data_IF_351596785101
#
_entry.id   IF_351596785101
#
_cell.length_a   1.000
_cell.length_b   1.000
_cell.length_c   1.000
_cell.angle_alpha   90.00
_cell.angle_beta   90.00
_cell.angle_gamma   90.00
#
_symmetry.space_group_name_H-M   'P 1'
#
loop_
_entity.id
_entity.type
_entity.pdbx_description
1 polymer ?
#
# COMPACT_ATOMS: atom_id res chain seq x y z
N UNK A 1 -24.20 2.59 30.64
CA UNK A 1 -23.58 3.84 30.20
C UNK A 1 -22.69 3.51 29.21
N UNK A 2 -21.84 3.29 27.86
CA UNK A 2 -20.70 2.73 27.55
C UNK A 2 -19.87 3.77 27.01
N UNK A 3 -18.14 4.21 27.94
CA UNK A 3 -17.66 5.23 27.40
C UNK A 3 -16.68 5.01 26.45
N UNK A 4 -17.91 5.42 24.91
CA UNK A 4 -17.15 5.75 23.46
C UNK A 4 -15.80 6.74 24.00
N UNK A 5 -14.63 5.87 24.21
CA UNK A 5 -13.38 6.60 24.42
C UNK A 5 -12.53 6.42 22.98
N UNK A 6 -12.95 8.30 22.60
CA UNK A 6 -12.46 8.38 21.18
C UNK A 6 -10.86 8.39 21.80
N UNK A 7 -10.17 7.69 21.29
CA UNK A 7 -8.73 7.31 21.07
C UNK A 7 -8.22 8.48 19.93
N UNK A 8 -8.01 9.33 20.58
CA UNK A 8 -7.58 10.88 20.05
C UNK A 8 -6.44 10.39 18.92
N UNK A 9 -6.15 10.73 17.88
CA UNK A 9 -5.47 10.53 16.75
C UNK A 9 -3.85 10.30 17.40
N UNK A 10 -3.08 9.40 16.92
CA UNK A 10 -1.37 9.51 17.59
C UNK A 10 -0.57 10.73 17.80
N UNK A 11 -1.01 11.42 16.37
CA UNK A 11 -0.52 12.94 16.43
C UNK A 11 -1.06 13.83 17.02
N UNK A 12 -1.96 13.78 17.84
CA UNK A 12 -2.41 14.63 18.14
C UNK A 12 -2.08 15.94 18.63
N UNK A 13 -1.45 17.34 18.33
CA UNK A 13 -0.82 18.14 18.42
C UNK A 13 0.82 18.14 18.60
N UNK A 14 0.88 17.37 17.40
CA UNK A 14 2.15 16.86 17.13
C UNK A 14 2.45 17.75 15.64
N UNK A 15 3.11 18.23 15.31
CA UNK A 15 3.71 18.67 13.72
C UNK A 15 4.55 17.84 12.86
N UNK A 16 3.64 16.74 12.38
CA UNK A 16 4.46 15.79 11.98
C UNK A 16 4.36 15.92 10.39
N UNK A 17 5.92 16.20 10.10
CA UNK A 17 5.95 16.76 8.71
C UNK A 17 5.96 15.55 8.18
N UNK A 18 6.97 15.77 6.61
CA UNK A 18 6.80 14.87 5.36
C UNK A 18 7.22 13.34 5.74
N UNK A 19 6.71 12.29 5.89
CA UNK A 19 7.69 11.36 6.65
C UNK A 19 8.72 11.06 5.14
N UNK A 20 9.44 10.36 5.74
CA UNK A 20 10.89 10.62 4.51
C UNK A 20 10.31 9.16 3.79
N UNK A 21 10.77 9.63 2.71
CA UNK A 21 10.47 7.81 2.27
C UNK A 21 11.28 6.96 1.86
N UNK A 22 10.83 5.81 1.56
CA UNK A 22 11.14 4.26 2.52
C UNK A 22 12.63 3.71 1.87
N UNK A 23 13.55 3.52 2.44
CA UNK A 23 14.97 3.41 1.95
C UNK A 23 14.39 1.99 1.65
N UNK A 24 15.66 1.51 0.60
CA UNK A 24 15.48 0.31 -0.28
C UNK A 24 15.88 -1.36 0.77
N UNK A 25 16.37 -0.99 1.26
CA UNK A 25 16.00 -1.75 2.29
C UNK A 25 15.12 -2.16 3.29
N UNK A 26 14.17 -0.83 4.07
CA UNK A 26 13.13 -1.22 4.38
C UNK A 26 12.12 -1.99 3.52
N UNK A 27 11.83 -1.20 1.97
CA UNK A 27 11.08 -2.11 1.59
C UNK A 27 11.44 -3.72 1.28
N UNK A 28 12.59 -3.90 1.32
CA UNK A 28 13.51 -5.57 1.52
C UNK A 28 12.27 -6.24 2.30
N UNK A 29 12.82 -5.70 3.87
CA UNK A 29 12.42 -6.36 4.65
C UNK A 29 10.95 -6.33 4.51
N UNK A 30 9.99 -5.48 4.71
CA UNK A 30 8.63 -5.53 4.06
C UNK A 30 8.04 -7.13 3.55
N UNK A 31 8.88 -6.55 2.03
CA UNK A 31 8.77 -7.73 1.22
C UNK A 31 8.65 -9.12 1.89
N UNK A 32 10.42 -9.64 2.19
CA UNK A 32 10.58 -10.98 3.12
C UNK A 32 9.49 -11.39 4.15
N UNK A 33 8.99 -10.20 5.18
CA UNK A 33 8.01 -10.28 6.04
C UNK A 33 6.68 -11.02 5.62
N UNK A 34 6.10 -10.29 4.57
CA UNK A 34 4.99 -10.38 3.56
C UNK A 34 4.88 -12.10 2.91
N UNK A 35 6.06 -12.17 2.01
CA UNK A 35 6.64 -13.68 1.73
C UNK A 35 6.18 -15.25 2.71
N UNK A 36 7.34 -14.50 3.48
CA UNK A 36 7.42 -15.63 5.11
C UNK A 36 6.11 -15.81 5.93
N UNK A 37 4.92 -14.57 6.10
CA UNK A 37 3.60 -14.69 6.03
C UNK A 37 2.49 -15.09 5.36
N UNK A 38 2.96 -15.61 4.16
CA UNK A 38 2.28 -16.00 3.01
C UNK A 38 1.09 -15.36 2.63
N UNK A 39 1.21 -13.61 2.70
CA UNK A 39 0.24 -12.84 2.80
C UNK A 39 0.05 -12.69 1.66
N UNK A 40 -0.22 -13.19 0.23
CA UNK A 40 -0.36 -13.43 -1.28
C UNK A 40 -0.60 -12.20 -1.88
N UNK A 41 -1.95 -11.33 -0.68
CA UNK A 41 -2.57 -10.47 -1.47
C UNK A 41 -1.99 -9.06 -0.47
N UNK A 42 -2.00 -8.96 0.71
CA UNK A 42 -1.28 -7.70 0.84
C UNK A 42 0.45 -7.82 0.19
N UNK A 43 0.95 -8.86 -0.26
CA UNK A 43 2.48 -8.75 -0.84
C UNK A 43 2.13 -8.18 -2.36
N UNK A 44 0.99 -8.45 -3.03
CA UNK A 44 0.78 -8.07 -4.21
C UNK A 44 0.22 -6.76 -4.09
N UNK A 45 -0.73 -5.91 -3.22
CA UNK A 45 -1.06 -4.71 -2.78
C UNK A 45 0.02 -3.80 -2.45
N UNK A 46 1.09 -4.69 -2.10
CA UNK A 46 2.44 -3.86 -1.15
C UNK A 46 3.36 -3.77 -3.08
N UNK A 47 3.41 -4.59 -3.88
CA UNK A 47 4.11 -4.22 -4.64
C UNK A 47 3.83 -3.31 -5.87
N UNK A 48 2.10 -3.46 -6.31
CA UNK A 48 1.48 -2.38 -6.83
C UNK A 48 1.79 -1.11 -6.47
N UNK A 49 1.44 -0.97 -5.00
CA UNK A 49 1.60 0.37 -4.74
C UNK A 49 2.69 1.12 -5.00
N UNK A 50 4.07 0.37 -5.00
CA UNK A 50 5.07 1.15 -4.78
C UNK A 50 5.31 0.99 -6.67
N UNK A 51 5.22 0.24 -7.88
CA UNK A 51 4.89 0.44 -8.62
C UNK A 51 4.19 1.39 -9.27
N UNK A 52 3.03 1.74 -8.55
CA UNK A 52 2.16 2.59 -9.39
C UNK A 52 2.01 3.70 -8.14
N UNK A 53 2.16 4.32 -7.25
CA UNK A 53 2.75 5.51 -6.36
C UNK A 53 1.28 5.99 -5.97
N UNK A 54 0.29 4.50 -6.04
CA UNK A 54 -1.84 4.81 -5.69
C UNK A 54 -1.69 5.21 -4.40
N UNK A 55 -2.51 6.35 -3.98
CA UNK A 55 -2.73 6.10 -2.66
C UNK A 55 -3.51 5.11 -1.97
N UNK A 56 -3.48 5.13 -1.00
CA UNK A 56 -4.18 4.00 0.03
C UNK A 56 -5.25 3.74 -0.50
N UNK A 57 -6.29 4.87 -0.48
CA UNK A 57 -7.69 4.51 -0.66
C UNK A 57 -7.76 3.72 -2.35
N UNK A 58 -6.74 4.21 -3.16
CA UNK A 58 -7.13 3.49 -4.45
C UNK A 58 -6.46 1.90 -4.61
N UNK A 59 -5.45 1.91 -4.05
CA UNK A 59 -5.13 1.18 -3.86
C UNK A 59 -5.40 -0.60 -2.61
N UNK A 60 -6.39 -0.56 -1.95
CA UNK A 60 -7.24 -1.73 -1.29
C UNK A 60 -8.45 -2.18 -1.90
N UNK A 61 -9.29 -1.27 -2.63
CA UNK A 61 -9.98 -1.43 -4.14
C UNK A 61 -9.43 -1.14 -5.10
N UNK A 62 -9.01 -2.15 -5.49
CA UNK A 62 -8.81 -2.02 -6.99
C UNK A 62 -10.00 -2.87 -7.41
N UNK A 63 -10.20 -2.61 -8.61
CA UNK A 63 -11.46 -3.38 -9.42
C UNK A 63 -10.22 -4.02 -10.41
N UNK A 64 -10.64 -5.76 -10.91
CA UNK A 64 -10.25 -6.70 -11.89
C UNK A 64 -10.19 -5.56 -13.15
N UNK A 65 -10.66 -4.70 -13.82
CA UNK A 65 -10.57 -4.00 -15.07
C UNK A 65 -9.92 -3.06 -14.80
N UNK A 66 -9.20 -2.48 -13.79
CA UNK A 66 -8.24 -1.50 -13.46
C UNK A 66 -7.04 -2.23 -14.34
N UNK A 67 -6.80 -3.53 -14.06
CA UNK A 67 -5.34 -4.46 -14.37
C UNK A 67 -5.21 -4.91 -15.39
N UNK A 68 -4.64 -4.45 -16.28
CA UNK A 68 -4.23 -4.59 -17.48
C UNK A 68 -2.33 -5.40 -18.04
N UNK A 69 -2.73 -6.08 -18.56
CA UNK A 69 -1.42 -7.11 -18.92
C UNK A 69 -1.06 -6.35 -20.51
N UNK A 70 0.20 -5.67 -20.10
CA UNK A 70 0.72 -4.47 -21.17
C UNK A 70 0.84 -5.78 -22.37
N UNK A 71 0.84 -7.11 -22.70
CA UNK A 71 1.11 -7.61 -24.18
C UNK A 71 -0.54 -7.56 -25.12
N UNK A 72 -1.43 -6.89 -24.17
CA UNK A 72 -2.88 -6.63 -24.96
C UNK A 72 -2.62 -5.59 -25.45
N UNK A 73 -2.35 -4.25 -24.86
CA UNK A 73 -1.87 -3.02 -25.45
C UNK A 73 -1.52 -2.80 -27.18
N UNK A 74 -0.28 -3.53 -26.83
CA UNK A 74 1.08 -3.63 -28.83
C UNK A 74 0.68 -4.45 -29.53
N UNK A 75 -0.78 -4.42 -29.11
CA UNK A 75 -1.17 -5.51 -30.83
C UNK A 75 -1.91 -4.62 -31.62
N UNK A 76 -2.20 -3.41 -31.22
CA UNK A 76 -2.56 -2.05 -31.82
C UNK A 76 -1.80 -1.06 -32.34
N UNK A 77 -0.59 -1.45 -33.20
CA UNK A 77 0.08 -0.32 -34.11
C UNK A 77 0.78 -1.18 -35.12
#
# INVERSE_FOLDING_TARGET
MGSNQSRGPWNKGKLVGQKPPLKPKGVWAIRIHLQNAHAVRDLGLFNLAIDSKLRGCDLVNPHVRDVTTAIRYCRAR
#
